data_IF_370787845314
#
_entry.id   IF_370787845314
#
_cell.length_a   1.000
_cell.length_b   1.000
_cell.length_c   1.000
_cell.angle_alpha   90.00
_cell.angle_beta   90.00
_cell.angle_gamma   90.00
#
_symmetry.space_group_name_H-M   'P 1'
#
loop_
_entity.id
_entity.type
_entity.pdbx_description
1 polymer ?
#
# COMPACT_ATOMS: atom_id res chain seq x y z
N UNK A 1 27.17 -15.15 9.42
CA UNK A 1 26.42 -14.23 9.41
C UNK A 1 26.61 -12.69 8.18
N UNK A 2 25.38 -12.93 7.88
CA UNK A 2 25.77 -12.28 6.47
C UNK A 2 25.86 -10.51 6.75
N UNK A 3 26.30 -9.79 6.06
CA UNK A 3 26.52 -8.23 6.53
C UNK A 3 25.16 -6.85 6.60
N UNK A 4 24.68 -7.86 6.07
CA UNK A 4 22.84 -7.49 5.64
C UNK A 4 22.14 -7.84 7.20
N UNK A 5 22.50 -8.86 8.08
CA UNK A 5 22.14 -8.95 9.57
C UNK A 5 22.56 -7.95 10.21
N UNK A 6 24.20 -8.00 10.43
CA UNK A 6 24.69 -6.69 11.10
C UNK A 6 23.88 -5.29 11.11
N UNK A 7 23.84 -4.97 9.74
CA UNK A 7 23.14 -3.44 9.54
C UNK A 7 22.26 -3.25 10.00
N UNK A 8 21.22 -4.13 9.42
CA UNK A 8 19.73 -4.40 9.99
C UNK A 8 19.88 -4.05 11.49
N UNK A 9 20.30 -5.16 12.27
CA UNK A 9 20.54 -5.25 13.46
C UNK A 9 21.35 -3.85 14.13
N UNK A 10 22.21 -2.67 14.17
CA UNK A 10 22.17 -1.64 14.39
C UNK A 10 21.31 -0.70 13.96
N UNK A 11 20.61 -0.31 12.77
CA UNK A 11 19.68 0.44 12.61
C UNK A 11 18.93 -0.01 13.36
N UNK A 12 18.05 -1.57 13.86
CA UNK A 12 16.61 -1.34 14.78
C UNK A 12 17.35 -1.06 16.51
N UNK A 13 18.68 -1.56 16.31
CA UNK A 13 18.50 -1.08 18.28
C UNK A 13 18.91 0.94 17.81
N UNK A 14 19.43 1.42 17.44
CA UNK A 14 19.53 2.75 17.10
C UNK A 14 18.24 3.65 17.26
N UNK A 15 17.04 3.31 16.61
CA UNK A 15 15.95 3.67 16.21
C UNK A 15 14.89 3.69 17.53
N UNK A 16 15.33 2.11 18.11
CA UNK A 16 14.40 1.79 19.06
C UNK A 16 15.22 1.33 20.47
N UNK A 17 16.14 2.49 21.01
CA UNK A 17 16.99 1.58 21.72
C UNK A 17 15.84 2.52 23.17
N UNK A 18 15.39 1.57 24.14
CA UNK A 18 14.83 2.20 24.97
C UNK A 18 15.13 2.92 26.12
N UNK A 19 15.48 3.83 26.11
CA UNK A 19 15.67 4.64 28.04
C UNK A 19 15.38 4.78 28.73
N UNK A 20 15.96 4.78 29.83
CA UNK A 20 14.98 3.85 31.46
C UNK A 20 14.01 5.54 31.10
N UNK A 21 13.04 5.71 31.57
CA UNK A 21 12.09 6.49 31.58
C UNK A 21 11.27 6.96 33.32
N UNK A 22 11.27 8.16 33.26
CA UNK A 22 10.61 8.39 34.73
C UNK A 22 9.16 8.15 35.43
N UNK A 23 8.87 7.52 36.02
CA UNK A 23 7.36 7.77 36.63
C UNK A 23 6.61 8.41 35.78
N UNK A 24 6.74 9.83 35.54
CA UNK A 24 5.57 10.49 35.28
C UNK A 24 6.26 10.75 33.46
N UNK A 25 6.88 10.45 33.29
CA UNK A 25 6.74 10.54 31.76
C UNK A 25 6.55 8.84 31.16
N UNK A 26 6.83 8.04 31.87
CA UNK A 26 6.32 6.89 31.65
C UNK A 26 4.53 6.45 31.70
N UNK A 27 4.08 7.60 32.21
CA UNK A 27 2.72 7.47 32.53
C UNK A 27 2.09 8.69 30.98
N UNK A 28 3.06 9.66 30.74
CA UNK A 28 2.31 10.24 29.59
C UNK A 28 2.59 9.44 28.11
N UNK A 29 3.71 8.37 28.32
CA UNK A 29 3.78 7.57 26.84
C UNK A 29 3.36 6.95 27.37
N UNK A 30 2.56 6.08 28.18
CA UNK A 30 1.23 5.09 28.18
C UNK A 30 0.07 5.70 28.02
N UNK A 31 -0.27 6.75 28.20
CA UNK A 31 -1.39 8.11 27.68
C UNK A 31 -1.27 8.24 26.54
N UNK A 32 -0.66 8.72 25.72
CA UNK A 32 -0.44 8.52 24.66
C UNK A 32 -0.32 7.70 23.74
N UNK A 33 0.28 6.33 24.75
CA UNK A 33 -0.16 5.14 23.52
C UNK A 33 -1.25 4.71 23.51
N UNK A 34 -1.57 4.82 24.94
CA UNK A 34 -3.37 4.40 24.76
C UNK A 34 -4.74 5.03 23.90
N UNK A 35 -4.57 6.66 23.49
CA UNK A 35 -4.81 7.37 22.43
C UNK A 35 -4.65 7.07 21.30
N UNK A 36 -3.59 6.66 20.61
CA UNK A 36 -3.05 5.94 19.44
C UNK A 36 -3.57 5.19 19.30
N UNK A 37 -3.83 4.04 20.32
CA UNK A 37 -4.36 2.59 20.46
C UNK A 37 -5.32 2.74 19.67
N UNK A 38 -6.54 3.97 20.70
CA UNK A 38 -8.03 4.07 20.54
C UNK A 38 -8.19 4.60 18.99
N UNK A 39 -7.41 5.60 18.80
CA UNK A 39 -7.42 6.26 17.31
C UNK A 39 -7.14 5.21 16.08
N UNK A 40 -6.10 4.40 16.55
CA UNK A 40 -6.00 3.31 15.43
C UNK A 40 -7.60 2.27 14.94
N UNK A 41 -8.09 2.04 16.29
CA UNK A 41 -9.35 0.92 16.33
C UNK A 41 -10.42 1.70 16.01
N UNK A 42 -10.54 3.20 16.03
CA UNK A 42 -12.00 3.79 15.29
C UNK A 42 -11.63 4.11 13.88
N UNK A 43 -10.08 3.87 13.44
CA UNK A 43 -9.71 4.32 12.00
C UNK A 43 -9.95 2.94 11.28
N UNK A 44 -9.92 2.34 11.91
CA UNK A 44 -10.03 0.69 11.54
C UNK A 44 -11.26 0.01 11.55
N UNK A 45 -12.25 0.74 12.32
CA UNK A 45 -13.52 0.08 12.30
C UNK A 45 -14.16 1.16 11.50
N UNK A 46 -13.93 2.40 11.39
CA UNK A 46 -14.77 3.49 10.17
C UNK A 46 -14.12 2.84 9.00
N UNK A 47 -12.90 1.85 8.45
CA UNK A 47 -12.86 1.41 7.24
C UNK A 47 -13.22 0.34 6.92
N UNK A 48 -13.46 -0.66 8.20
CA UNK A 48 -14.21 -1.86 7.84
C UNK A 48 -15.81 -1.62 7.75
N UNK A 49 -16.49 -0.56 8.16
CA UNK A 49 -18.00 -0.16 8.00
C UNK A 49 -17.85 0.59 6.59
N UNK A 50 -17.08 1.59 6.56
CA UNK A 50 -17.14 1.61 4.87
C UNK A 50 -16.53 0.61 4.06
N UNK A 51 -16.13 -0.32 3.71
CA UNK A 51 -15.69 -2.00 3.27
C UNK A 51 -17.40 -2.53 2.79
N UNK A 52 -17.60 -2.73 4.02
CA UNK A 52 -18.72 -3.14 4.22
C UNK A 52 -20.16 -2.80 3.20
N UNK A 53 -20.29 -1.41 3.31
CA UNK A 53 -20.74 -0.27 3.03
C UNK A 53 -20.70 -0.84 1.40
N UNK A 54 -19.86 -0.66 0.86
CA UNK A 54 -18.91 -1.04 -0.30
C UNK A 54 -19.09 -2.18 -1.26
N UNK A 55 -19.00 -3.15 -0.71
CA UNK A 55 -19.09 -4.67 -0.27
C UNK A 55 -20.44 -5.12 -0.56
N UNK A 56 -21.49 -4.48 0.05
CA UNK A 56 -22.86 -4.27 -0.07
C UNK A 56 -23.62 -3.91 -0.68
N UNK A 57 -23.26 -3.16 -1.33
CA UNK A 57 -23.89 -2.16 -2.59
C UNK A 57 -23.24 -2.84 -3.66
N UNK A 58 -21.79 -3.53 -3.82
CA UNK A 58 -21.83 -4.42 -4.34
C UNK A 58 -22.44 -5.66 -4.86
N UNK A 59 -23.04 -6.34 -3.88
CA UNK A 59 -23.49 -7.27 -4.04
C UNK A 59 -24.60 -7.21 -4.15
N UNK A 60 -25.77 -6.43 -3.89
CA UNK A 60 -26.88 -6.04 -4.45
C UNK A 60 -27.19 -5.56 -5.81
N UNK A 61 -25.74 -5.48 -6.88
CA UNK A 61 -25.81 -5.01 -8.12
C UNK A 61 -25.04 -6.38 -8.68
N UNK A 62 -25.11 -7.81 -8.02
CA UNK A 62 -24.11 -9.07 -9.15
C UNK A 62 -23.01 -8.88 -9.18
N UNK A 63 -22.18 -7.49 -8.74
CA UNK A 63 -21.08 -7.47 -8.95
C UNK A 63 -19.72 -7.49 -7.89
N UNK A 64 -20.06 -8.80 -7.29
CA UNK A 64 -19.57 -8.63 -5.61
C UNK A 64 -18.22 -9.47 -6.23
N UNK A 65 -18.17 -9.91 -7.62
CA UNK A 65 -16.50 -10.89 -8.18
C UNK A 65 -15.48 -10.07 -8.11
N UNK A 66 -15.83 -8.80 -8.32
CA UNK A 66 -14.57 -7.79 -8.48
C UNK A 66 -14.22 -6.80 -7.69
N UNK A 67 -14.91 -6.83 -6.32
CA UNK A 67 -14.92 -6.77 -5.20
C UNK A 67 -13.90 -6.12 -4.79
N UNK A 68 -12.88 -7.16 -4.75
CA UNK A 68 -11.40 -6.81 -4.14
C UNK A 68 -10.42 -6.02 -4.91
N UNK A 69 -10.70 -6.13 -6.00
CA UNK A 69 -10.14 -5.42 -7.66
C UNK A 69 -10.03 -3.52 -7.28
N UNK A 70 -10.88 -2.98 -6.79
CA UNK A 70 -10.47 -1.25 -6.52
C UNK A 70 -10.06 -1.41 -4.98
N UNK A 71 -10.31 -2.30 -4.10
CA UNK A 71 -9.26 -1.78 -2.83
C UNK A 71 -7.72 -2.16 -3.15
N UNK A 72 -7.57 -2.97 -3.59
CA UNK A 72 -6.38 -3.77 -4.32
C UNK A 72 -6.08 -2.80 -5.21
N UNK A 73 -6.00 -2.30 -6.50
CA UNK A 73 -5.46 -0.92 -7.06
C UNK A 73 -5.18 0.49 -5.86
N UNK A 74 -6.12 0.61 -5.44
CA UNK A 74 -6.38 1.48 -4.19
C UNK A 74 -4.81 1.37 -3.48
N UNK A 75 -4.74 0.34 -3.02
CA UNK A 75 -3.78 -0.45 -2.23
C UNK A 75 -2.24 -0.32 -2.84
N UNK A 76 -2.20 -0.86 -4.11
CA UNK A 76 -1.35 -0.53 -5.07
C UNK A 76 -0.86 1.18 -4.99
N UNK A 77 -1.37 2.25 -5.67
CA UNK A 77 -1.48 3.22 -5.45
C UNK A 77 -1.16 3.69 -4.51
N UNK A 78 -1.53 3.34 -3.35
CA UNK A 78 -0.85 3.96 -2.35
C UNK A 78 0.58 3.70 -1.52
N UNK A 79 0.76 2.17 -1.96
CA UNK A 79 1.91 2.07 -2.33
C UNK A 79 2.94 2.91 -3.09
N UNK A 80 2.32 2.91 -3.72
CA UNK A 80 3.43 4.11 -5.28
C UNK A 80 3.93 5.35 -4.88
N UNK A 81 2.55 6.10 -4.43
CA UNK A 81 3.05 7.08 -4.10
C UNK A 81 4.18 7.39 -2.66
N UNK A 82 3.72 6.63 -1.57
CA UNK A 82 4.13 6.75 -0.51
C UNK A 82 5.60 6.10 -0.63
N UNK A 83 6.03 4.96 -1.25
CA UNK A 83 6.69 4.57 -1.83
C UNK A 83 8.28 5.79 -2.34
N UNK A 84 7.71 6.18 -3.27
CA UNK A 84 8.33 7.26 -3.91
C UNK A 84 8.98 7.83 -3.02
N UNK A 85 8.38 8.76 -1.77
CA UNK A 85 8.65 9.35 -1.17
C UNK A 85 9.76 8.76 0.22
N UNK A 86 9.58 7.44 0.11
CA UNK A 86 10.04 6.58 1.00
C UNK A 86 11.83 5.83 0.55
N UNK A 87 11.82 5.96 -0.86
CA UNK A 87 12.76 5.70 -1.64
C UNK A 87 13.63 7.00 -1.47
N UNK A 88 12.60 8.17 -1.70
CA UNK A 88 13.62 9.09 -2.02
C UNK A 88 14.32 9.55 -0.58
N UNK A 89 13.73 9.51 0.97
CA UNK A 89 13.92 9.82 1.90
C UNK A 89 15.00 8.58 2.60
N UNK A 90 15.16 7.71 1.93
CA UNK A 90 16.38 6.04 2.54
C UNK A 90 17.54 6.10 1.58
N UNK A 91 17.33 5.82 0.45
CA UNK A 91 17.82 6.21 -0.42
C UNK A 91 19.12 6.88 -1.10
N UNK A 92 18.71 7.76 -0.89
CA UNK A 92 19.07 9.49 -1.49
C UNK A 92 19.36 10.64 -0.55
N UNK A 93 18.77 10.71 0.35
CA UNK A 93 18.76 11.11 1.33
C UNK A 93 19.90 11.11 2.37
N UNK A 94 20.29 9.93 2.76
CA UNK A 94 21.58 9.79 3.39
C UNK A 94 22.84 10.50 3.07
N UNK A 95 23.16 11.25 4.19
CA UNK A 95 24.73 11.66 4.41
C UNK A 95 25.67 10.63 4.49
N UNK A 96 25.05 9.08 4.35
CA UNK A 96 26.04 7.74 4.44
C UNK A 96 26.20 6.95 2.75
N UNK A 97 26.54 7.95 1.92
CA UNK A 97 26.36 7.69 0.32
C UNK A 97 27.89 7.81 0.31
N UNK A 98 28.59 8.87 0.90
CA UNK A 98 30.27 8.88 0.83
C UNK A 98 30.68 8.00 2.15
N UNK A 99 29.47 7.60 3.41
CA UNK A 99 29.74 6.57 4.29
C UNK A 99 30.46 5.19 3.46
N UNK A 100 29.45 4.75 3.00
CA UNK A 100 29.13 3.62 2.43
C UNK A 100 29.92 3.29 1.12
N UNK A 101 30.27 4.41 0.26
CA UNK A 101 30.86 4.28 -0.48
C UNK A 101 32.62 4.20 -0.26
N UNK A 102 32.82 3.94 1.45
CA UNK A 102 34.17 4.22 1.57
C UNK A 102 34.26 2.59 2.11
N UNK A 103 33.22 2.12 2.46
CA UNK A 103 33.34 0.57 2.71
C UNK A 103 32.97 -0.71 1.53
N UNK A 104 33.65 -1.28 1.47
CA UNK A 104 34.18 -2.53 0.50
C UNK A 104 33.20 -3.12 -0.13
N UNK A 105 31.71 -2.96 0.32
CA UNK A 105 30.40 -3.95 0.72
C UNK A 105 29.93 -3.60 -1.22
N UNK A 106 29.78 -4.70 -1.54
CA UNK A 106 28.72 -4.40 -3.35
C UNK A 106 27.73 -3.62 -3.17
N UNK A 107 27.75 -2.62 -3.74
CA UNK A 107 26.63 -1.90 -3.94
C UNK A 107 25.09 -2.00 -4.12
N UNK A 108 25.45 -3.43 -5.12
CA UNK A 108 23.35 -4.10 -4.86
C UNK A 108 23.52 -4.67 -3.78
N UNK A 109 24.34 -4.93 -2.40
CA UNK A 109 23.78 -5.31 -1.21
C UNK A 109 23.29 -4.21 -0.02
N UNK A 110 23.87 -2.79 -0.78
CA UNK A 110 23.47 -1.67 0.31
C UNK A 110 21.82 -1.33 -0.42
N UNK A 111 21.96 -1.23 -1.53
CA UNK A 111 20.29 -0.62 -2.47
C UNK A 111 19.54 -2.40 -1.76
N UNK A 112 19.83 -3.34 -2.04
CA UNK A 112 18.90 -4.52 -1.47
C UNK A 112 18.40 -3.75 0.17
N UNK A 113 19.16 -3.45 0.85
CA UNK A 113 19.41 -3.33 2.20
C UNK A 113 18.08 -2.76 2.49
N UNK A 114 18.40 -1.36 1.82
CA UNK A 114 17.44 0.26 2.02
C UNK A 114 16.08 -0.07 1.10
N UNK A 115 15.92 -0.51 0.15
CA UNK A 115 14.79 -1.22 -0.44
C UNK A 115 14.11 -1.79 0.53
N UNK A 116 14.82 -3.26 1.20
CA UNK A 116 13.75 -3.62 2.33
C UNK A 116 13.30 -2.92 3.22
N UNK A 117 14.26 -2.18 3.97
CA UNK A 117 14.00 -1.40 4.99
C UNK A 117 12.44 -0.48 4.14
N UNK A 118 11.99 -0.36 3.24
CA UNK A 118 11.12 0.79 2.64
C UNK A 118 9.81 -0.15 2.59
N UNK A 119 10.36 -1.43 1.93
CA UNK A 119 9.26 -2.38 1.71
C UNK A 119 8.55 -3.10 2.79
N UNK A 120 9.18 -3.10 4.23
CA UNK A 120 8.86 -3.34 5.39
C UNK A 120 7.95 -2.10 5.83
N UNK A 121 8.17 -1.05 5.86
CA UNK A 121 7.49 0.12 6.30
C UNK A 121 6.27 -0.07 5.59
N UNK A 122 5.93 0.03 3.64
CA UNK A 122 5.07 -0.30 3.36
C UNK A 122 4.22 -0.89 3.35
N UNK A 123 4.82 -2.29 4.26
CA UNK A 123 4.32 -3.73 4.13
C UNK A 123 3.14 -3.08 5.50
N UNK A 124 3.37 -2.58 6.19
CA UNK A 124 3.14 -2.46 7.66
C UNK A 124 1.33 -1.47 7.11
N UNK A 125 2.03 -0.27 6.48
CA UNK A 125 0.41 0.62 5.51
C UNK A 125 -0.35 -0.68 5.10
N UNK A 126 0.39 -1.33 4.47
CA UNK A 126 -0.48 -2.01 3.50
C UNK A 126 -1.55 -3.45 4.41
N UNK A 127 -0.46 -4.13 4.95
CA UNK A 127 -1.36 -4.50 5.66
C UNK A 127 -2.81 -4.14 6.51
N UNK A 128 -2.52 -2.84 7.07
CA UNK A 128 -3.71 -1.88 7.45
C UNK A 128 -4.58 -1.73 6.67
N UNK A 129 -4.60 -1.73 5.32
CA UNK A 129 -5.62 -0.99 4.53
C UNK A 129 -6.13 -2.09 3.86
N UNK A 130 -5.37 -3.39 3.29
CA UNK A 130 -5.43 -4.56 2.47
C UNK A 130 -6.38 -5.54 3.38
N UNK A 131 -6.00 -5.91 4.53
CA UNK A 131 -6.00 -7.17 5.12
C UNK A 131 -7.71 -6.83 5.60
N UNK A 132 -7.96 -5.86 6.76
CA UNK A 132 -9.77 -5.46 6.79
C UNK A 132 -10.41 -5.72 4.91
N UNK A 133 -10.50 -5.19 4.39
CA UNK A 133 -10.66 -5.46 2.76
C UNK A 133 -11.27 -7.47 2.48
N UNK A 134 -9.82 -8.20 2.62
CA UNK A 134 -9.71 -9.04 2.11
C UNK A 134 -10.68 -10.13 3.72
N UNK A 135 -10.80 -9.51 4.50
CA UNK A 135 -11.48 -10.00 5.88
C UNK A 135 -13.04 -9.87 5.51
N UNK A 136 -13.24 -8.50 5.38
CA UNK A 136 -14.93 -8.37 5.14
C UNK A 136 -15.11 -9.04 4.10
N UNK A 137 -14.33 -9.01 2.74
CA UNK A 137 -15.18 -9.69 1.92
C UNK A 137 -15.12 -11.21 2.15
N UNK A 138 -14.19 -11.69 2.43
CA UNK A 138 -14.31 -13.42 2.91
C UNK A 138 -15.33 -13.54 3.44
N UNK A 139 -15.94 -12.98 4.34
CA UNK A 139 -16.57 -12.80 5.50
C UNK A 139 -18.01 -12.86 4.76
N UNK A 140 -18.46 -11.72 3.35
CA UNK A 140 -19.14 -12.18 2.86
C UNK A 140 -19.70 -13.33 1.51
N UNK A 141 -18.92 -13.16 1.14
CA UNK A 141 -18.74 -14.61 0.54
C UNK A 141 -19.15 -15.94 0.70
N UNK A 142 -18.68 -16.20 2.17
CA UNK A 142 -18.61 -17.55 2.89
C UNK A 142 -17.28 -17.92 2.28
N UNK A 143 -16.37 -17.47 2.31
CA UNK A 143 -14.93 -18.03 2.12
C UNK A 143 -14.41 -19.06 3.09
N UNK A 144 -13.79 -19.85 3.25
CA UNK A 144 -13.09 -20.77 3.31
C UNK A 144 -11.70 -20.42 4.27
N UNK A 145 -10.96 -21.13 4.71
CA UNK A 145 -9.45 -20.82 5.51
C UNK A 145 -8.65 -20.90 4.34
N UNK A 146 -8.81 -21.48 3.44
CA UNK A 146 -7.56 -21.26 1.99
C UNK A 146 -7.95 -19.95 1.07
N UNK A 147 -9.05 -19.22 1.30
CA UNK A 147 -8.61 -17.74 0.70
C UNK A 147 -8.19 -16.65 1.60
N UNK A 148 -7.90 -16.90 3.00
CA UNK A 148 -7.85 -16.34 4.19
C UNK A 148 -6.31 -16.56 4.07
N UNK A 149 -5.75 -17.43 3.84
CA UNK A 149 -4.14 -18.07 3.34
C UNK A 149 -4.22 -17.08 2.28
N UNK A 150 -4.22 -17.48 0.80
CA UNK A 150 -3.95 -16.88 -0.32
C UNK A 150 -3.93 -15.10 -0.23
N UNK A 151 -5.23 -14.43 0.40
CA UNK A 151 -4.81 -13.05 1.48
C UNK A 151 -4.05 -12.74 1.64
N UNK A 152 -3.52 -12.93 2.36
CA UNK A 152 -2.07 -12.94 3.33
C UNK A 152 -1.20 -12.94 2.39
N UNK A 153 -0.95 -13.79 1.46
CA UNK A 153 0.16 -14.25 0.89
C UNK A 153 0.58 -13.27 -0.20
N UNK A 154 -1.13 -13.00 -0.76
CA UNK A 154 -0.92 -11.45 -1.72
C UNK A 154 -1.18 -10.45 -1.01
N UNK A 155 -1.24 -10.12 0.23
CA UNK A 155 -0.76 -8.70 0.63
C UNK A 155 0.49 -8.43 0.90
N UNK A 156 1.23 -9.97 1.20
CA UNK A 156 3.15 -9.48 1.35
C UNK A 156 3.34 -9.48 0.24
N UNK A 157 3.03 -9.89 -1.04
CA UNK A 157 3.98 -9.47 -2.09
C UNK A 157 2.88 -8.51 -2.73
N UNK A 158 1.77 -7.79 -2.78
CA UNK A 158 1.21 -6.45 -3.30
C UNK A 158 2.36 -5.19 -3.06
N UNK A 159 3.37 -4.91 -2.14
CA UNK A 159 3.82 -3.58 -2.20
C UNK A 159 5.08 -4.06 -2.64
N UNK A 160 5.41 -4.81 -3.76
CA UNK A 160 6.64 -5.08 -4.32
C UNK A 160 6.57 -4.40 -5.57
N UNK A 161 5.95 -4.68 -6.42
CA UNK A 161 5.39 -3.96 -8.05
C UNK A 161 5.27 -2.44 -7.80
N UNK A 162 4.58 -1.53 -7.21
CA UNK A 162 4.85 -0.64 -6.62
C UNK A 162 5.65 0.09 -6.66
N UNK A 163 5.99 -0.67 -5.49
CA UNK A 163 7.90 -0.13 -4.40
C UNK A 163 8.75 -0.17 -5.66
N UNK A 164 9.04 -1.46 -6.34
CA UNK A 164 9.69 -1.02 -7.90
C UNK A 164 9.62 -0.04 -8.48
N UNK A 165 8.63 -0.22 -8.92
CA UNK A 165 7.77 1.39 -10.14
C UNK A 165 8.05 2.97 -9.28
N UNK A 166 8.17 2.88 -7.98
CA UNK A 166 8.48 4.33 -7.50
C UNK A 166 10.07 4.16 -7.36
N UNK A 167 10.78 3.11 -7.17
CA UNK A 167 12.57 2.99 -7.04
C UNK A 167 12.58 3.57 -8.50
N UNK A 168 12.15 2.94 -10.03
CA UNK A 168 12.52 3.39 -11.14
C UNK A 168 12.12 4.93 -10.98
N UNK A 169 11.35 5.79 -10.43
CA UNK A 169 10.21 6.84 -10.93
C UNK A 169 11.22 8.04 -9.88
N UNK A 170 11.91 7.37 -8.72
CA UNK A 170 12.92 7.99 -7.90
C UNK A 170 14.08 8.54 -8.30
N UNK A 171 14.91 7.59 -9.23
CA UNK A 171 15.59 7.32 -10.14
C UNK A 171 16.18 8.16 -10.85
N UNK A 172 14.79 8.69 -12.00
CA UNK A 172 14.65 9.33 -13.23
C UNK A 172 14.10 10.98 -12.35
N UNK A 173 13.46 11.02 -11.22
CA UNK A 173 13.32 12.26 -10.80
C UNK A 173 14.78 13.20 -10.46
N UNK A 174 15.70 12.40 -9.63
CA UNK A 174 16.90 12.40 -9.53
C UNK A 174 17.83 12.92 -10.44
N UNK A 175 17.80 12.36 -11.26
CA UNK A 175 18.70 12.87 -13.11
C UNK A 175 17.88 13.81 -13.09
N UNK A 176 16.63 14.59 -13.32
CA UNK A 176 16.12 15.63 -13.76
C UNK A 176 16.35 16.65 -13.03
N UNK A 177 16.85 16.91 -11.62
CA UNK A 177 17.44 17.72 -10.69
C UNK A 177 16.38 18.65 -10.34
N UNK A 178 14.58 18.14 -10.48
CA UNK A 178 13.50 19.03 -10.82
C UNK A 178 12.88 19.48 -9.66
N UNK A 179 13.07 18.78 -8.17
CA UNK A 179 12.70 18.91 -6.93
C UNK A 179 13.95 19.73 -5.91
N UNK A 180 15.18 19.70 -6.41
CA UNK A 180 16.03 20.19 -5.27
C UNK A 180 16.30 20.62 -3.64
N UNK A 181 15.45 22.32 -4.49
CA UNK A 181 15.45 23.48 -3.53
C UNK A 181 14.10 23.51 -2.85
N UNK A 182 13.56 22.69 -3.12
CA UNK A 182 11.85 23.46 -2.31
C UNK A 182 10.88 22.66 -1.73
N UNK A 183 11.51 20.95 -1.70
CA UNK A 183 11.15 19.46 -1.72
C UNK A 183 9.87 19.74 -0.56
N UNK A 184 10.80 20.12 0.45
CA UNK A 184 9.50 19.99 1.93
C UNK A 184 8.45 20.97 1.68
N UNK A 185 8.66 22.18 1.56
CA UNK A 185 7.48 23.40 1.21
C UNK A 185 6.41 22.94 0.07
N UNK A 186 6.69 22.03 -0.84
CA UNK A 186 5.76 21.54 -1.78
C UNK A 186 5.03 20.35 -1.77
N UNK A 187 5.87 19.53 -0.66
CA UNK A 187 5.42 17.94 0.08
C UNK A 187 3.98 18.79 1.01
N UNK A 188 4.41 19.72 1.71
CA UNK A 188 3.72 20.18 2.56
C UNK A 188 2.15 20.90 2.09
N UNK A 189 3.13 21.91 1.25
CA UNK A 189 1.66 22.24 0.53
C UNK A 189 0.54 21.65 -0.50
N UNK A 190 1.73 21.14 -1.31
CA UNK A 190 1.02 19.83 -1.92
C UNK A 190 -0.14 18.51 -1.18
N UNK A 191 0.55 18.48 -0.01
CA UNK A 191 -0.09 17.28 0.50
C UNK A 191 -1.33 17.93 0.94
N UNK A 192 -1.04 19.31 1.77
CA UNK A 192 -2.21 19.77 2.17
C UNK A 192 -3.34 20.12 1.19
N UNK A 193 -3.08 20.54 -0.22
CA UNK A 193 -4.26 20.51 -1.07
C UNK A 193 -4.90 19.05 -1.76
N UNK A 194 -3.84 18.32 -1.34
CA UNK A 194 -4.16 16.87 -1.61
C UNK A 194 -5.28 16.73 -0.36
N UNK A 195 -5.31 16.49 0.34
CA UNK A 195 -5.95 16.18 1.63
C UNK A 195 -7.40 17.60 1.31
N UNK A 196 -7.37 18.59 1.22
CA UNK A 196 -8.39 19.02 1.09
C UNK A 196 -9.22 18.99 -0.31
N UNK A 197 -8.32 18.60 -1.31
CA UNK A 197 -9.14 18.76 -2.25
C UNK A 197 -9.96 17.15 -2.67
N UNK A 198 -9.39 16.01 -1.83
CA UNK A 198 -9.34 14.93 -1.88
C UNK A 198 -11.16 14.85 -1.00
N UNK A 199 -11.02 15.78 0.27
CA UNK A 199 -11.99 16.02 1.17
C UNK A 199 -12.99 16.51 0.79
N UNK A 200 -13.24 17.69 -0.16
CA UNK A 200 -14.24 18.51 -0.47
C UNK A 200 -14.59 17.76 -2.35
N UNK A 201 -13.69 16.94 -3.15
CA UNK A 201 -13.82 16.11 -3.91
C UNK A 201 -14.97 14.67 -3.61
N UNK A 202 -14.88 14.05 -2.63
CA UNK A 202 -15.46 12.95 -1.73
C UNK A 202 -17.00 13.22 -1.79
N UNK A 203 -16.80 14.81 -0.85
CA UNK A 203 -17.75 15.16 -0.40
C UNK A 203 -19.11 15.59 -1.71
N UNK A 204 -18.09 16.03 -2.48
CA UNK A 204 -19.11 16.28 -4.00
C UNK A 204 -19.76 15.60 -4.21
N UNK A 205 -18.88 14.24 -4.70
CA UNK A 205 -19.33 12.77 -4.90
C UNK A 205 -20.18 12.33 -4.24
N UNK A 206 -20.23 12.41 -3.04
CA UNK A 206 -20.94 11.50 -2.02
C UNK A 206 -22.54 12.39 -2.38
N UNK A 207 -22.74 13.98 -2.54
CA UNK A 207 -24.26 14.49 -2.60
C UNK A 207 -24.44 14.33 -3.89
N UNK A 208 -23.71 13.96 -4.90
CA UNK A 208 -24.15 14.04 -6.18
C UNK A 208 -24.57 12.83 -6.24
N UNK A 209 -24.50 11.56 -5.88
CA UNK A 209 -24.67 10.26 -5.58
C UNK A 209 -25.86 10.27 -4.68
N UNK A 210 -26.28 10.82 -3.65
CA UNK A 210 -27.26 10.51 -2.69
C UNK A 210 -28.12 11.58 -3.74
N UNK A 211 -28.14 12.49 -4.82
CA UNK A 211 -29.68 13.11 -5.17
C UNK A 211 -29.64 12.47 -6.56
N UNK A 212 -28.88 10.87 -6.98
CA UNK A 212 -29.49 10.47 -7.95
C UNK A 212 -30.58 9.74 -7.92
N UNK A 213 -31.19 9.49 -9.16
CA UNK A 213 -32.19 8.09 -8.89
C UNK A 213 -31.97 6.74 -9.18
N UNK A 214 -32.53 5.84 -8.64
CA UNK A 214 -32.20 4.69 -8.66
C UNK A 214 -32.06 4.04 -9.99
N UNK A 215 -32.51 4.45 -11.14
CA UNK A 215 -32.20 4.56 -12.55
C UNK A 215 -30.57 5.06 -13.41
N UNK A 216 -30.44 6.33 -12.98
CA UNK A 216 -29.37 6.95 -12.97
C UNK A 216 -28.35 6.61 -12.43
N UNK A 217 -28.42 6.23 -11.38
CA UNK A 217 -27.22 5.34 -10.26
C UNK A 217 -26.92 3.93 -11.10
N UNK A 218 -27.49 2.97 -11.75
CA UNK A 218 -27.64 1.95 -12.03
C UNK A 218 -27.23 2.04 -13.89
N UNK A 219 -27.44 3.03 -14.33
CA UNK A 219 -26.86 3.52 -15.84
C UNK A 219 -25.51 3.49 -15.12
N UNK A 220 -25.03 4.37 -14.06
CA UNK A 220 -23.24 5.15 -14.31
C UNK A 220 -22.95 3.53 -13.60
N UNK A 221 -23.40 2.70 -13.04
CA UNK A 221 -22.79 1.58 -12.51
C UNK A 221 -22.28 0.47 -13.60
N UNK A 222 -23.36 0.11 -14.64
CA UNK A 222 -22.70 -0.52 -15.55
C UNK A 222 -21.95 -0.11 -16.58
N UNK A 223 -22.08 1.30 -16.78
CA UNK A 223 -20.59 2.25 -17.21
C UNK A 223 -19.72 2.00 -16.50
N UNK A 224 -19.78 2.36 -15.16
CA UNK A 224 -18.42 1.76 -14.34
C UNK A 224 -17.72 -0.05 -14.07
N UNK A 225 -18.92 -1.07 -14.18
CA UNK A 225 -18.09 -2.33 -14.57
C UNK A 225 -17.72 -2.55 -16.06
N UNK A 226 -17.75 -1.38 -17.33
CA UNK A 226 -17.07 -1.59 -18.53
C UNK A 226 -15.63 -1.06 -17.67
N UNK A 227 -15.67 0.13 -16.85
CA UNK A 227 -14.20 1.21 -16.25
C UNK A 227 -13.75 -0.05 -15.87
N UNK A 228 -14.64 -0.91 -14.70
CA UNK A 228 -13.96 -1.82 -13.81
C UNK A 228 -13.44 -2.40 -14.72
N UNK A 229 -13.82 -3.07 -15.43
CA UNK A 229 -12.89 -4.09 -16.14
C UNK A 229 -11.76 -3.19 -17.27
N UNK A 230 -11.98 -2.25 -17.45
CA UNK A 230 -11.04 -1.33 -18.49
C UNK A 230 -9.82 -1.02 -17.56
N UNK A 231 -9.94 -0.65 -15.82
CA UNK A 231 -9.03 -0.64 -15.22
C UNK A 231 -7.84 -1.73 -15.15
N UNK A 232 -8.82 -2.65 -14.57
CA UNK A 232 -8.66 -4.30 -14.07
C UNK A 232 -7.47 -4.56 -15.83
N UNK A 233 -7.65 -4.12 -17.10
CA UNK A 233 -6.99 -4.53 -18.27
C UNK A 233 -5.72 -3.85 -18.16
N UNK A 234 -5.85 -2.36 -17.61
CA UNK A 234 -4.78 -1.50 -17.46
C UNK A 234 -3.81 -2.10 -16.47
N UNK A 235 -4.00 -2.77 -15.44
CA UNK A 235 -3.51 -2.89 -14.54
C UNK A 235 -3.75 -4.52 -14.14
N UNK A 236 -3.08 -5.68 -15.21
CA UNK A 236 -2.76 -6.95 -14.89
C UNK A 236 -2.58 -7.16 -13.90
N UNK A 237 -1.38 -7.06 -13.06
CA UNK A 237 -0.63 -7.55 -12.06
C UNK A 237 -2.40 -7.10 -10.77
N UNK A 238 -2.90 -6.46 -11.03
CA UNK A 238 -4.11 -6.12 -9.78
C UNK A 238 -4.93 -7.08 -10.01
N UNK A 239 -5.49 -7.67 -10.91
CA UNK A 239 -6.30 -8.69 -11.43
C UNK A 239 -6.03 -9.69 -11.43
N UNK A 240 -4.54 -10.54 -11.45
CA UNK A 240 -4.26 -11.57 -11.21
C UNK A 240 -4.10 -12.04 -9.70
N UNK A 241 -3.58 -10.73 -9.12
CA UNK A 241 -3.47 -10.83 -7.59
C UNK A 241 -5.39 -10.92 -6.73
N UNK A 242 -5.75 -10.54 -7.58
CA UNK A 242 -7.45 -10.76 -6.78
C UNK A 242 -7.98 -12.29 -7.33
N UNK A 243 -7.80 -12.58 -8.64
CA UNK A 243 -8.08 -13.81 -9.04
C UNK A 243 -7.51 -15.10 -8.43
N UNK A 244 -6.07 -14.82 -8.41
CA UNK A 244 -4.97 -15.62 -7.50
C UNK A 244 -5.61 -16.24 -6.03
N UNK A 245 -6.56 -14.81 -5.48
CA UNK A 245 -6.85 -14.99 -3.97
C UNK A 245 -8.54 -16.01 -4.01
N UNK A 246 -9.42 -15.24 -5.03
CA UNK A 246 -10.99 -15.27 -4.83
C UNK A 246 -11.14 -16.73 -5.96
N UNK A 247 -10.22 -16.73 -6.83
CA UNK A 247 -10.43 -18.28 -7.83
C UNK A 247 -10.31 -19.88 -7.10
N UNK A 248 -10.39 -20.61 -7.39
CA UNK A 248 -10.04 -22.34 -6.65
C UNK A 248 -9.23 -22.94 -8.00
N UNK A 249 -8.38 -23.96 -7.74
CA UNK A 249 -8.42 -25.40 -8.66
C UNK A 249 -6.82 -24.53 -9.44
N UNK A 250 -7.08 -24.60 -10.80
CA UNK A 250 -5.93 -24.34 -11.59
C UNK A 250 -5.76 -22.78 -12.18
N UNK A 251 -7.73 -22.39 -12.13
CA UNK A 251 -7.29 -21.08 -11.87
C UNK A 251 -6.59 -20.13 -11.29
N UNK A 252 -6.76 -20.33 -10.06
CA UNK A 252 -6.18 -19.36 -9.14
C UNK A 252 -4.50 -19.93 -8.91
N UNK A 253 -4.00 -20.63 -9.64
CA UNK A 253 -2.69 -21.17 -9.47
C UNK A 253 -1.96 -20.70 -10.75
N UNK A 254 -2.69 -20.34 -12.01
CA UNK A 254 -2.22 -19.82 -13.24
C UNK A 254 -2.06 -18.14 -12.60
N UNK A 255 -3.10 -17.94 -12.15
CA UNK A 255 -3.07 -16.44 -11.58
C UNK A 255 -1.51 -16.11 -10.88
N UNK A 256 -1.75 -16.33 -10.03
CA UNK A 256 -0.64 -16.65 -8.74
C UNK A 256 0.85 -16.95 -9.15
N UNK A 257 0.94 -17.79 -10.63
CA UNK A 257 2.03 -17.88 -11.59
C UNK A 257 2.15 -16.18 -12.59
N UNK A 258 1.03 -15.67 -12.78
CA UNK A 258 1.02 -14.43 -13.88
C UNK A 258 1.94 -13.26 -12.50
N UNK A 259 0.88 -13.52 -11.49
CA UNK A 259 1.11 -12.27 -10.76
C UNK A 259 2.62 -12.19 -9.88
N UNK A 260 3.41 -13.60 -9.71
CA UNK A 260 4.49 -13.80 -9.41
C UNK A 260 5.71 -13.04 -10.55
N UNK A 261 5.60 -13.98 -11.49
CA UNK A 261 5.97 -13.40 -12.81
C UNK A 261 6.12 -11.79 -13.18
N UNK A 262 4.83 -11.15 -12.88
CA UNK A 262 5.21 -9.70 -13.26
C UNK A 262 6.03 -9.15 -12.21
N UNK A 263 6.20 -9.61 -10.59
CA UNK A 263 7.01 -8.71 -9.34
C UNK A 263 8.21 -9.31 -9.90
N UNK A 264 8.60 -10.70 -10.44
CA UNK A 264 9.75 -11.03 -10.94
C UNK A 264 10.13 -9.97 -11.85
N UNK A 265 9.63 -9.73 -13.33
CA UNK A 265 9.94 -9.54 -13.96
C UNK A 265 10.51 -7.74 -14.13
N UNK A 266 9.71 -7.11 -12.91
CA UNK A 266 9.83 -6.00 -12.34
C UNK A 266 11.00 -5.52 -11.86
N UNK A 267 11.33 -6.58 -10.90
CA UNK A 267 12.59 -6.64 -10.07
C UNK A 267 13.52 -6.97 -10.91
N UNK A 268 14.02 -7.32 -12.15
CA UNK A 268 15.01 -7.92 -13.45
C UNK A 268 15.26 -6.57 -13.96
N UNK A 269 13.94 -5.85 -14.09
CA UNK A 269 14.58 -4.45 -15.03
C UNK A 269 15.45 -3.37 -13.64
N UNK A 270 15.19 -3.45 -12.82
CA UNK A 270 16.30 -2.60 -11.96
C UNK A 270 17.40 -3.30 -11.36
N UNK A 271 17.92 -4.26 -11.82
CA UNK A 271 19.13 -4.64 -11.49
C UNK A 271 19.87 -4.42 -12.80
#
# INVERSE_FOLDING_TARGET
MSDFMKVLGIQLRSRYSLKALSSKEMMKVLGIGFIVVISLISMISAWVALLYGFFSGLASMNMLDLGLLLPFIAGMFTVLIFGIAGIMGTLFQSKDISFLASLPLKQGAVFASKFFLVYLYELAIMLGFIMPAIVVYGLMTGSGLGYYVKGFVAALFMPLLPLIISTLISLLLIRFSLFSRRRDMIAIVGGFILVVGYILGQQYLLSRVSQMSQEELMALLVQANSIVGVIGRALPPALWAVYAVTKTGAESLVNWAFYLISIGAAFGVTY
#
